data_IF_177400498922
#
_entry.id   IF_177400498922
#
_cell.length_a   1.000
_cell.length_b   1.000
_cell.length_c   1.000
_cell.angle_alpha   90.00
_cell.angle_beta   90.00
_cell.angle_gamma   90.00
#
_symmetry.space_group_name_H-M   'P 1'
#
loop_
_entity.id
_entity.type
_entity.pdbx_description
1 polymer ?
#
# COMPACT_ATOMS: atom_id res chain seq x y z
N UNK A 1 -0.33 2.10 11.60
CA UNK A 1 -0.61 1.08 10.36
C UNK A 1 -1.99 1.25 9.27
N UNK A 2 -2.00 1.25 8.11
CA UNK A 2 -3.11 1.21 7.31
C UNK A 2 -4.63 0.87 7.25
N UNK A 3 -4.36 -0.39 7.81
CA UNK A 3 -5.89 -1.67 7.85
C UNK A 3 -5.23 -2.23 8.84
N UNK A 4 -4.67 -1.93 10.15
CA UNK A 4 -4.36 -3.25 11.05
C UNK A 4 -3.43 -3.91 10.56
N UNK A 5 -3.27 -4.40 9.36
CA UNK A 5 -2.85 -5.43 8.51
C UNK A 5 -1.02 -5.34 8.69
N UNK A 6 -0.09 -6.44 9.19
CA UNK A 6 1.19 -6.30 9.18
C UNK A 6 1.66 -7.44 8.20
N UNK A 7 2.17 -7.27 6.98
CA UNK A 7 1.96 -8.16 5.78
C UNK A 7 4.49 -8.36 5.99
N UNK A 8 4.81 -8.24 7.37
CA UNK A 8 6.27 -8.03 7.71
C UNK A 8 6.53 -9.62 8.64
N UNK A 9 5.04 -9.46 9.28
CA UNK A 9 5.28 -10.40 10.42
C UNK A 9 5.13 -11.62 10.19
N UNK A 10 5.84 -12.30 10.33
CA UNK A 10 5.56 -14.23 9.34
C UNK A 10 4.60 -14.36 10.89
N UNK A 11 3.70 -14.57 11.09
CA UNK A 11 3.32 -15.43 11.96
C UNK A 11 2.50 -16.94 10.49
N UNK A 12 2.90 -17.78 10.54
CA UNK A 12 2.42 -18.79 10.16
C UNK A 12 1.41 -19.17 9.93
N UNK A 13 0.77 -18.66 9.03
CA UNK A 13 -0.86 -19.58 8.02
C UNK A 13 -1.66 -18.80 7.59
N UNK A 14 -2.37 -18.66 6.20
CA UNK A 14 -3.25 -18.25 5.34
C UNK A 14 -3.01 -17.02 4.64
N UNK A 15 -2.11 -15.99 5.91
CA UNK A 15 -1.38 -14.59 5.28
C UNK A 15 -0.56 -14.27 4.65
N UNK A 16 0.41 -15.50 4.35
CA UNK A 16 1.43 -15.40 3.88
C UNK A 16 1.19 -15.51 2.18
N UNK A 17 0.89 -16.07 1.52
CA UNK A 17 0.57 -16.29 0.30
C UNK A 17 -0.81 -14.94 -0.01
N UNK A 18 -1.30 -14.69 0.95
CA UNK A 18 -2.02 -13.27 0.51
C UNK A 18 -1.53 -12.09 0.59
N UNK A 19 -0.03 -12.16 1.14
CA UNK A 19 0.68 -10.93 1.61
C UNK A 19 1.74 -11.18 0.47
N UNK A 20 2.12 -12.03 -0.60
CA UNK A 20 3.52 -12.18 -1.46
C UNK A 20 2.21 -12.15 -2.68
N UNK A 21 0.99 -12.37 -2.79
CA UNK A 21 0.34 -12.19 -4.21
C UNK A 21 -0.06 -10.18 -4.27
N UNK A 22 -0.32 -10.14 -3.09
CA UNK A 22 -0.78 -8.35 -2.61
C UNK A 22 0.49 -7.54 -2.82
N UNK A 23 1.88 -8.05 -2.47
CA UNK A 23 3.25 -7.47 -2.98
C UNK A 23 3.57 -7.33 -4.15
N UNK A 24 3.34 -8.64 -5.13
CA UNK A 24 3.22 -9.05 -6.48
C UNK A 24 2.12 -7.72 -7.40
N UNK A 25 1.16 -8.19 -6.85
CA UNK A 25 0.42 -7.07 -7.70
C UNK A 25 0.44 -5.63 -7.13
N UNK A 26 1.14 -5.18 -6.25
CA UNK A 26 1.67 -3.52 -6.11
C UNK A 26 3.16 -3.78 -7.24
N UNK A 27 4.03 -4.83 -6.92
CA UNK A 27 4.91 -4.66 -8.01
C UNK A 27 4.50 -4.33 -9.68
N UNK A 28 3.21 -5.53 -9.73
CA UNK A 28 2.89 -5.14 -11.33
C UNK A 28 2.31 -3.71 -11.57
N UNK A 29 1.57 -3.42 -10.62
CA UNK A 29 1.19 -1.99 -10.69
C UNK A 29 2.13 -1.01 -10.57
N UNK A 30 2.91 -0.99 -10.27
CA UNK A 30 4.44 0.08 -10.27
C UNK A 30 5.11 0.07 -12.14
N UNK A 31 5.03 -1.22 -12.32
CA UNK A 31 5.84 -1.64 -13.66
C UNK A 31 5.17 -1.01 -14.62
N UNK A 32 3.52 -0.73 -14.68
CA UNK A 32 2.94 -0.25 -15.87
C UNK A 32 2.87 0.56 -15.82
N UNK A 33 3.37 2.01 -15.14
CA UNK A 33 3.88 3.46 -14.95
C UNK A 33 5.24 3.68 -15.87
N UNK A 34 5.15 2.50 -16.86
CA UNK A 34 6.81 2.82 -18.04
C UNK A 34 5.83 2.22 -19.09
N UNK A 35 4.60 1.95 -19.58
CA UNK A 35 4.21 1.91 -20.64
C UNK A 35 4.68 2.91 -21.63
N UNK A 36 5.61 2.37 -22.99
CA UNK A 36 6.28 3.50 -24.15
C UNK A 36 5.11 4.45 -25.04
N UNK A 37 3.64 4.30 -24.28
CA UNK A 37 2.62 4.51 -24.72
C UNK A 37 2.30 6.28 -24.34
N UNK A 38 2.99 7.02 -23.29
CA UNK A 38 2.86 8.17 -22.89
C UNK A 38 3.87 8.67 -24.05
N UNK A 39 4.67 8.13 -24.61
CA UNK A 39 5.55 8.92 -25.06
C UNK A 39 5.93 8.78 -26.82
N UNK A 40 4.66 8.12 -27.26
CA UNK A 40 3.97 7.77 -28.90
C UNK A 40 2.52 8.15 -29.04
N UNK A 41 2.09 9.14 -29.12
CA UNK A 41 0.32 8.83 -29.40
C UNK A 41 -0.07 9.04 -30.59
N UNK A 42 -0.06 7.56 -30.89
CA UNK A 42 -0.47 7.35 -32.12
C UNK A 42 -2.07 6.54 -32.16
N UNK A 43 -2.76 7.43 -32.57
CA UNK A 43 -3.79 6.81 -32.16
C UNK A 43 -4.89 5.41 -32.64
N UNK A 44 -4.04 4.79 -33.75
CA UNK A 44 -3.94 3.25 -34.26
C UNK A 44 -3.72 1.92 -33.29
N UNK A 45 -2.91 2.77 -32.41
CA UNK A 45 -2.92 0.94 -31.55
C UNK A 45 -3.98 1.73 -30.17
N UNK A 46 -4.57 3.15 -30.29
CA UNK A 46 -5.58 3.19 -28.74
C UNK A 46 -6.17 1.51 -28.57
N UNK A 47 -6.71 1.00 -30.02
CA UNK A 47 -7.91 0.21 -30.43
C UNK A 47 -7.19 -0.96 -30.06
N UNK A 48 -5.83 -1.28 -30.34
CA UNK A 48 -5.31 -2.66 -30.15
C UNK A 48 -4.64 -2.50 -29.06
N UNK A 49 -5.11 -3.43 -28.39
CA UNK A 49 -4.16 -3.65 -26.72
C UNK A 49 -3.07 -4.66 -27.64
N UNK A 50 -1.85 -4.91 -28.27
CA UNK A 50 -1.31 -5.58 -28.88
C UNK A 50 -0.31 -6.48 -28.15
N UNK A 51 0.22 -5.32 -26.73
CA UNK A 51 0.52 -6.24 -25.37
C UNK A 51 -0.03 -6.23 -24.53
N UNK A 52 -1.22 -6.43 -24.72
CA UNK A 52 -2.17 -6.90 -23.21
C UNK A 52 -2.22 -5.82 -22.56
N UNK A 53 -1.33 -5.08 -22.00
CA UNK A 53 -1.05 -4.19 -20.98
C UNK A 53 -2.15 -3.13 -20.84
N UNK A 54 -3.11 -3.33 -21.30
CA UNK A 54 -4.57 -2.28 -20.52
C UNK A 54 -5.24 -3.22 -19.95
N UNK A 55 -5.45 -5.00 -20.48
CA UNK A 55 -6.08 -6.24 -19.53
C UNK A 55 -4.86 -6.33 -18.87
N UNK A 56 -3.57 -6.65 -18.62
CA UNK A 56 -3.16 -6.61 -17.60
C UNK A 56 -2.75 -5.71 -16.45
N UNK A 57 -3.18 -4.54 -17.01
CA UNK A 57 -3.44 -3.59 -15.65
C UNK A 57 -4.75 -3.68 -15.19
N UNK A 58 -5.84 -3.77 -16.04
CA UNK A 58 -7.35 -3.81 -15.43
C UNK A 58 -7.24 -4.54 -14.35
N UNK A 59 -6.56 -6.13 -14.93
CA UNK A 59 -6.51 -7.35 -14.04
C UNK A 59 -5.62 -7.26 -12.50
N UNK A 60 -4.90 -6.37 -12.67
CA UNK A 60 -3.85 -5.99 -11.60
C UNK A 60 -4.43 -5.21 -10.62
N UNK A 61 -4.74 -3.95 -11.50
CA UNK A 61 -6.19 -2.97 -10.49
C UNK A 61 -7.08 -3.94 -10.22
N UNK A 62 -8.13 -4.52 -10.47
CA UNK A 62 -9.24 -5.40 -9.75
C UNK A 62 -9.02 -6.15 -9.05
N UNK A 63 -7.78 -6.83 -8.97
CA UNK A 63 -6.80 -7.77 -7.42
C UNK A 63 -6.99 -6.29 -6.46
N UNK A 64 -6.42 -5.66 -6.52
CA UNK A 64 -5.42 -4.44 -5.76
C UNK A 64 -7.09 -3.50 -4.82
N UNK A 65 -7.93 -3.52 -5.76
CA UNK A 65 -9.35 -2.74 -5.22
C UNK A 65 -10.18 -4.03 -4.24
N UNK A 66 -10.22 -5.26 -5.40
CA UNK A 66 -10.61 -6.17 -4.22
C UNK A 66 -10.52 -6.45 -2.75
N UNK A 67 -8.85 -6.13 -2.61
CA UNK A 67 -7.82 -6.53 -1.51
C UNK A 67 -8.52 -5.03 -0.46
N UNK A 68 -8.41 -4.09 -1.06
CA UNK A 68 -8.77 -2.85 -0.77
C UNK A 68 -10.35 -2.91 0.03
N UNK A 69 -11.19 -3.30 -0.66
CA UNK A 69 -12.69 -3.30 -0.34
C UNK A 69 -12.59 -4.45 0.66
N UNK A 70 -11.85 -5.11 0.94
CA UNK A 70 -11.84 -6.34 1.78
C UNK A 70 -11.14 -5.73 3.13
N UNK A 71 -9.96 -4.86 3.15
CA UNK A 71 -10.24 -4.19 4.39
C UNK A 71 -11.05 -2.79 4.71
N UNK A 72 -11.48 -2.32 3.65
CA UNK A 72 -12.70 -0.82 4.17
C UNK A 72 -14.01 -1.85 4.87
N UNK A 73 -14.46 -2.79 4.28
CA UNK A 73 -15.61 -4.07 4.48
C UNK A 73 -15.40 -4.20 5.62
N UNK A 74 -14.22 -4.62 6.56
CA UNK A 74 -13.67 -5.27 8.17
C UNK A 74 -14.12 -4.49 8.78
N UNK A 75 -13.67 -2.84 8.69
CA UNK A 75 -13.79 -1.82 9.13
C UNK A 75 -15.22 -1.14 9.70
N UNK A 76 -15.79 -1.05 8.17
CA UNK A 76 -17.07 -0.75 8.48
C UNK A 76 -17.89 -1.45 8.83
N UNK A 77 -17.84 -2.49 8.88
CA UNK A 77 -18.60 -4.19 9.93
C UNK A 77 -18.25 -4.25 11.35
N UNK A 78 -16.76 -3.48 11.60
CA UNK A 78 -16.59 -3.08 13.16
C UNK A 78 -17.15 -1.98 13.49
N UNK A 79 -17.09 -1.19 13.27
CA UNK A 79 -17.90 -0.03 13.45
C UNK A 79 -19.30 0.20 13.42
N UNK A 80 -20.26 -1.03 12.72
CA UNK A 80 -21.14 -1.34 12.94
C UNK A 80 -21.81 -2.32 13.87
N UNK A 81 -20.78 -2.63 14.96
CA UNK A 81 -21.09 -3.64 16.15
C UNK A 81 -21.25 -2.89 16.84
N UNK A 82 -22.29 -3.56 18.08
CA UNK A 82 -22.71 -2.68 18.92
C UNK A 82 -21.74 -2.65 20.47
N UNK A 83 -20.37 -3.20 20.62
CA UNK A 83 -19.96 -2.74 21.08
C UNK A 83 -18.47 -1.86 20.68
N UNK A 84 -18.78 -1.49 19.65
CA UNK A 84 -18.39 -0.64 18.86
C UNK A 84 -17.99 0.98 19.81
N UNK A 85 -16.49 1.25 20.18
CA UNK A 85 -16.72 2.17 21.06
C UNK A 85 -16.01 3.73 19.95
N UNK A 86 -16.32 4.86 20.00
CA UNK A 86 -15.96 5.93 19.43
C UNK A 86 -14.83 6.67 19.83
N UNK A 87 -13.87 7.09 19.40
CA UNK A 87 -12.69 7.41 19.62
C UNK A 87 -11.66 6.24 19.49
N UNK A 88 -11.89 4.93 19.59
CA UNK A 88 -10.83 4.11 19.51
C UNK A 88 -10.18 3.82 18.15
N UNK A 89 -9.79 4.98 17.57
CA UNK A 89 -9.03 4.24 16.32
C UNK A 89 -7.88 3.88 15.89
N UNK A 90 -7.56 2.75 15.76
CA UNK A 90 -6.26 1.96 15.92
C UNK A 90 -5.35 2.32 14.68
N UNK A 91 -5.94 2.36 13.39
CA UNK A 91 -5.36 2.61 12.21
C UNK A 91 -6.28 3.81 11.21
N UNK A 92 -5.25 3.82 9.77
CA UNK A 92 -5.69 4.92 9.10
C UNK A 92 -7.04 4.85 8.51
N UNK A 93 -7.68 3.51 8.45
CA UNK A 93 -8.35 3.26 7.34
C UNK A 93 -10.05 4.11 8.90
N UNK A 94 -9.22 3.35 10.21
CA UNK A 94 -10.45 3.90 11.30
C UNK A 94 -10.61 5.77 11.42
N UNK A 95 -9.49 6.15 11.04
CA UNK A 95 -9.26 7.65 11.44
C UNK A 95 -9.81 8.07 10.09
N UNK A 96 -10.07 7.37 8.81
CA UNK A 96 -10.33 8.22 7.44
C UNK A 96 -12.18 7.96 8.07
N UNK A 97 -12.23 6.89 8.33
CA UNK A 97 -14.19 6.57 8.48
C UNK A 97 -14.54 7.38 9.57
N UNK A 98 -13.86 7.55 10.51
CA UNK A 98 -14.57 9.18 11.66
C UNK A 98 -14.67 10.61 10.84
N UNK A 99 -13.80 10.66 10.24
CA UNK A 99 -13.35 12.26 9.54
C UNK A 99 -14.67 12.29 8.15
N UNK A 100 -14.92 11.07 7.87
CA UNK A 100 -15.73 11.35 6.62
C UNK A 100 -17.29 10.63 6.90
N UNK A 101 -18.42 11.17 6.48
CA UNK A 101 -19.83 11.36 6.99
C UNK A 101 -20.25 10.34 5.64
N UNK A 102 -21.10 9.03 5.60
CA UNK A 102 -21.30 8.13 4.43
C UNK A 102 -22.17 9.37 3.48
N UNK A 103 -22.98 10.18 3.30
CA UNK A 103 -22.93 11.27 2.57
C UNK A 103 -22.08 12.12 1.81
N UNK A 104 -20.55 11.93 2.46
CA UNK A 104 -19.63 12.67 1.89
C UNK A 104 -19.00 12.43 0.49
N UNK A 105 -19.34 13.77 -0.30
CA UNK A 105 -18.47 13.48 -1.91
C UNK A 105 -17.13 14.24 -1.63
N UNK A 106 -16.01 13.66 -1.78
CA UNK A 106 -14.46 14.51 -1.77
C UNK A 106 -14.39 14.43 -3.70
N UNK A 107 -14.13 15.86 -4.10
CA UNK A 107 -14.38 15.91 -5.64
C UNK A 107 -15.19 15.10 -6.67
N UNK A 108 -16.60 14.68 -5.82
CA UNK A 108 -17.29 13.74 -6.87
C UNK A 108 -17.08 12.80 -6.55
N UNK A 109 -16.16 12.43 -5.82
CA UNK A 109 -16.09 10.37 -5.52
C UNK A 109 -16.60 9.91 -4.11
N UNK A 110 -17.13 8.73 -4.39
CA UNK A 110 -17.90 8.12 -2.93
C UNK A 110 -16.61 8.56 -1.73
N UNK A 111 -17.21 8.33 -0.74
CA UNK A 111 -16.26 7.99 0.53
C UNK A 111 -15.04 6.77 0.36
N UNK A 112 -15.82 5.70 0.22
CA UNK A 112 -15.65 4.69 -0.54
C UNK A 112 -14.20 4.81 -1.36
N UNK A 113 -14.30 5.10 -2.25
CA UNK A 113 -13.52 5.53 -3.53
C UNK A 113 -12.24 5.76 -2.79
N UNK A 114 -12.74 7.24 -2.38
CA UNK A 114 -11.74 8.37 -1.55
C UNK A 114 -10.76 7.95 -0.38
N UNK A 115 -10.98 7.00 0.37
CA UNK A 115 -10.68 5.74 1.38
C UNK A 115 -9.50 5.05 0.54
N UNK A 116 -10.15 4.11 -0.06
CA UNK A 116 -9.58 3.52 -0.98
C UNK A 116 -7.84 4.00 -1.82
N UNK A 117 -8.29 4.89 -2.28
CA UNK A 117 -7.71 5.61 -2.95
C UNK A 117 -6.06 5.97 -2.34
N UNK A 118 -6.54 6.96 -1.37
CA UNK A 118 -5.92 7.44 -0.26
C UNK A 118 -5.23 6.11 0.37
N UNK A 119 -5.48 5.00 0.62
CA UNK A 119 -4.76 3.94 1.50
C UNK A 119 -4.04 3.52 0.60
N UNK A 120 -4.02 3.67 -0.95
CA UNK A 120 -3.39 2.63 -1.96
C UNK A 120 -2.24 3.47 -2.27
N UNK A 121 -2.40 4.66 -2.39
CA UNK A 121 -1.15 5.97 -2.53
C UNK A 121 -0.50 6.17 -1.24
N UNK A 122 -1.03 5.63 -0.07
CA UNK A 122 0.35 5.52 1.08
C UNK A 122 0.65 4.21 0.76
N UNK A 123 0.50 2.95 0.35
CA UNK A 123 1.14 1.85 0.49
C UNK A 123 2.26 1.91 -0.40
N UNK A 124 2.03 2.33 -2.05
CA UNK A 124 2.61 2.69 -2.99
C UNK A 124 3.70 3.41 -2.84
N UNK A 125 3.70 4.82 -2.28
CA UNK A 125 4.21 5.77 -2.03
C UNK A 125 5.83 5.38 -1.21
N UNK A 126 5.05 4.58 0.27
CA UNK A 126 5.51 4.39 1.12
C UNK A 126 6.75 2.55 0.76
N UNK A 127 6.46 2.05 0.03
CA UNK A 127 6.78 0.95 -0.24
C UNK A 127 8.09 1.11 -0.84
N UNK A 128 8.21 2.38 -1.73
CA UNK A 128 9.37 2.18 -2.81
C UNK A 128 10.41 2.65 -2.24
N UNK A 129 9.98 3.83 -1.32
CA UNK A 129 10.81 4.97 -0.89
C UNK A 129 11.40 4.36 0.31
N UNK A 130 11.16 3.80 1.20
CA UNK A 130 11.18 3.33 2.35
C UNK A 130 12.05 2.00 2.42
N UNK A 131 12.08 1.46 0.90
CA UNK A 131 13.07 0.42 0.68
C UNK A 131 14.43 0.74 0.39
N UNK A 132 14.49 1.87 -1.08
CA UNK A 132 15.31 2.83 -1.65
C UNK A 132 16.32 3.64 -0.05
N UNK A 133 15.35 4.08 0.63
CA UNK A 133 16.40 4.33 1.83
C UNK A 133 17.12 3.66 3.24
N UNK A 134 16.66 2.33 2.99
CA UNK A 134 17.29 1.49 3.85
C UNK A 134 18.32 0.78 2.95
N UNK A 135 18.50 0.55 1.60
CA UNK A 135 19.44 0.31 1.00
C UNK A 135 20.47 0.49 1.07
N UNK A 136 20.19 2.47 0.97
CA UNK A 136 20.96 3.88 0.97
C UNK A 136 21.60 3.75 2.20
N UNK A 137 21.11 3.16 3.42
CA UNK A 137 21.40 3.41 5.07
C UNK A 137 22.87 2.27 5.02
N UNK A 138 22.35 0.81 4.67
CA UNK A 138 22.99 0.10 4.60
C UNK A 138 24.56 0.30 3.67
N UNK A 139 24.56 0.45 2.62
CA UNK A 139 25.21 0.53 1.49
C UNK A 139 26.16 2.18 2.39
N UNK A 140 25.68 2.91 2.96
CA UNK A 140 26.24 3.92 3.74
C UNK A 140 27.19 3.64 4.77
N UNK A 141 26.51 3.00 5.77
CA UNK A 141 27.10 1.95 6.88
C UNK A 141 28.13 0.99 6.50
N UNK A 142 28.02 0.24 5.38
CA UNK A 142 28.94 -0.82 4.83
C UNK A 142 30.28 0.15 4.59
N UNK A 143 30.37 1.18 3.86
CA UNK A 143 31.10 1.95 3.35
C UNK A 143 32.49 2.94 4.70
N UNK A 144 31.34 2.80 5.57
CA UNK A 144 31.96 3.93 6.86
C UNK A 144 32.09 2.94 8.41
N UNK A 145 32.80 1.93 8.55
CA UNK A 145 32.83 1.04 9.58
C UNK A 145 32.86 1.65 10.48
N UNK A 146 33.66 3.06 11.34
CA UNK A 146 33.27 3.65 12.07
C UNK A 146 31.82 3.94 12.48
N UNK A 147 30.78 5.00 11.57
CA UNK A 147 29.86 5.06 11.85
C UNK A 147 29.02 3.58 12.15
N UNK A 148 28.95 2.25 11.46
CA UNK A 148 28.60 1.34 11.37
C UNK A 148 28.59 1.03 12.89
N UNK A 149 30.04 0.77 13.25
CA UNK A 149 30.23 0.36 14.67
C UNK A 149 29.88 1.38 16.03
N UNK A 150 29.38 2.71 15.73
CA UNK A 150 28.73 3.41 16.52
C UNK A 150 27.26 3.36 16.66
N UNK A 151 27.00 2.86 15.48
CA UNK A 151 25.17 2.44 15.63
C UNK A 151 25.30 1.38 16.26
N UNK A 152 26.02 0.10 15.84
CA UNK A 152 25.93 -1.18 16.76
C UNK A 152 26.05 -1.04 18.54
N UNK A 153 26.68 -0.14 18.90
CA UNK A 153 27.10 -0.02 20.04
C UNK A 153 26.21 0.61 20.79
N UNK A 154 25.66 1.67 20.04
CA UNK A 154 24.55 2.55 20.10
C UNK A 154 23.20 1.53 20.38
N UNK A 155 23.04 0.57 19.95
CA UNK A 155 21.71 -0.53 19.42
C UNK A 155 22.04 -1.58 20.86
N UNK A 156 23.26 -1.64 21.13
CA UNK A 156 23.47 -3.15 22.57
C UNK A 156 23.65 -2.49 23.74
N UNK A 157 23.98 -0.98 23.60
CA UNK A 157 24.16 -0.26 25.15
C UNK A 157 22.25 0.50 25.38
N UNK A 158 21.55 0.73 24.48
CA UNK A 158 20.19 1.12 24.90
C UNK A 158 19.17 -0.05 24.40
N UNK A 159 18.81 -0.93 23.74
CA UNK A 159 18.07 -1.98 23.61
C UNK A 159 18.44 -3.37 24.11
N UNK A 160 19.75 -3.81 23.80
CA UNK A 160 20.57 -5.05 23.84
C UNK A 160 20.39 -6.39 22.91
#
# INVERSE_FOLDING_TARGET
MIAGKTYGRVEKGGNEEEAERFKKALKDFMSIGFVLWDAFPIPLFKWIDFQGHVKFMNRTFKYIDCVLQSWLDEHVMKRERVDFVDGNEEDFIDVMLSMMSNEDFVDGYSRKTTIKATALSMVLVASDTTAIHLNWVMAALLNHRDAMKKVQDELDTNVG
#
